data_IF_377697796762
#
_entry.id   IF_377697796762
#
_cell.length_a   1.000
_cell.length_b   1.000
_cell.length_c   1.000
_cell.angle_alpha   90.00
_cell.angle_beta   90.00
_cell.angle_gamma   90.00
#
_symmetry.space_group_name_H-M   'P 1'
#
loop_
_entity.id
_entity.type
_entity.pdbx_description
1 polymer ?
#
# COMPACT_ATOMS: atom_id res chain seq x y z
N UNK A 1 29.85 29.84 34.26
CA UNK A 1 30.31 29.36 33.35
C UNK A 1 28.77 28.36 33.53
N UNK A 2 27.84 27.82 32.22
CA UNK A 2 27.30 27.22 31.42
C UNK A 2 25.56 28.11 31.67
N UNK A 3 24.74 28.41 30.80
CA UNK A 3 23.68 28.84 30.93
C UNK A 3 22.66 27.38 30.93
N UNK A 4 21.86 26.76 30.87
CA UNK A 4 20.63 26.40 30.12
C UNK A 4 18.99 26.45 31.28
N UNK A 5 18.84 27.67 30.39
CA UNK A 5 17.35 27.44 31.03
C UNK A 5 15.96 26.27 29.85
N UNK A 6 15.69 25.69 31.04
CA UNK A 6 14.28 24.73 30.78
C UNK A 6 12.87 25.00 30.90
N UNK A 7 12.90 26.29 30.73
CA UNK A 7 11.20 26.33 30.57
C UNK A 7 10.47 25.90 29.75
N UNK A 8 9.80 24.66 29.08
CA UNK A 8 9.49 24.31 29.16
C UNK A 8 7.54 24.27 29.12
N UNK A 9 7.08 24.99 28.84
CA UNK A 9 5.85 25.31 28.47
C UNK A 9 4.31 24.17 28.62
N UNK A 10 3.85 24.16 29.58
CA UNK A 10 2.58 23.31 29.35
C UNK A 10 1.54 23.02 27.89
N UNK A 11 1.88 21.94 27.47
CA UNK A 11 0.71 21.25 26.56
C UNK A 11 0.61 19.79 27.08
N UNK A 12 -0.01 19.52 27.92
CA UNK A 12 -0.08 17.95 28.95
C UNK A 12 -1.72 17.72 27.80
N UNK A 13 -1.87 17.77 27.09
CA UNK A 13 -3.21 17.20 26.87
C UNK A 13 -3.37 16.15 26.06
N UNK A 14 -3.92 15.51 27.02
CA UNK A 14 -4.75 14.57 27.38
C UNK A 14 -5.07 13.29 26.04
N UNK A 15 -4.42 12.11 26.70
CA UNK A 15 -5.75 10.75 26.91
C UNK A 15 -4.40 10.12 26.71
N UNK A 16 -4.26 9.13 27.75
CA UNK A 16 -3.33 7.90 28.25
C UNK A 16 -4.77 6.98 27.93
N UNK A 17 -4.14 6.11 26.54
CA UNK A 17 -4.83 4.86 26.38
C UNK A 17 -3.46 4.08 25.49
N UNK A 18 -2.67 3.85 26.46
CA UNK A 18 -1.44 2.73 25.96
C UNK A 18 -2.01 1.22 26.49
N UNK A 19 -2.20 0.18 25.49
CA UNK A 19 -1.67 -1.16 25.72
C UNK A 19 -2.00 -1.65 24.32
N UNK A 20 -0.92 -2.62 24.37
CA UNK A 20 -0.18 -3.59 23.17
C UNK A 20 -0.05 -3.09 21.83
N UNK A 21 0.01 -1.99 21.41
CA UNK A 21 -0.07 -1.37 20.22
C UNK A 21 1.83 -1.20 20.13
N UNK A 22 2.10 -1.03 21.26
CA UNK A 22 3.49 -0.34 21.45
C UNK A 22 4.83 -1.43 21.08
N UNK A 23 4.69 -2.98 21.54
CA UNK A 23 5.33 -3.85 21.62
C UNK A 23 4.45 -4.48 19.99
N UNK A 24 3.91 -4.37 19.02
CA UNK A 24 3.70 -4.67 18.16
C UNK A 24 4.69 -3.85 17.23
N UNK A 25 4.42 -2.51 17.33
CA UNK A 25 5.52 -1.20 16.72
C UNK A 25 7.15 -2.06 16.60
N UNK A 26 7.79 -2.80 17.66
CA UNK A 26 8.91 -3.15 17.76
C UNK A 26 8.88 -4.53 16.85
N UNK A 27 8.15 -5.27 17.29
CA UNK A 27 7.78 -6.88 16.07
C UNK A 27 7.54 -6.56 14.95
N UNK A 28 7.20 -5.38 14.37
CA UNK A 28 6.55 -5.49 13.12
C UNK A 28 7.87 -4.45 12.64
N UNK A 29 8.65 -3.84 12.59
CA UNK A 29 10.27 -3.42 12.05
C UNK A 29 10.69 -4.05 11.76
N UNK A 30 10.71 -5.20 12.42
CA UNK A 30 12.03 -6.51 11.93
C UNK A 30 11.58 -7.75 12.49
N UNK A 31 9.76 -7.71 11.79
CA UNK A 31 9.67 -9.16 11.42
C UNK A 31 10.28 -10.00 10.10
N UNK A 32 10.85 -11.12 10.81
CA UNK A 32 11.60 -12.06 9.90
C UNK A 32 10.90 -12.38 8.69
N UNK A 33 9.95 -13.05 8.94
CA UNK A 33 8.80 -13.29 8.28
C UNK A 33 8.28 -12.21 7.42
N UNK A 34 8.04 -11.08 7.58
CA UNK A 34 7.95 -9.97 6.37
C UNK A 34 8.70 -9.70 5.85
N UNK A 35 10.07 -9.05 6.42
CA UNK A 35 11.40 -8.60 5.17
C UNK A 35 12.06 -9.93 4.80
N UNK A 36 11.35 -10.88 4.35
CA UNK A 36 11.96 -11.85 3.48
C UNK A 36 11.31 -11.88 2.48
N UNK A 37 10.85 -10.87 2.26
CA UNK A 37 9.48 -10.37 0.96
C UNK A 37 10.45 -9.33 0.46
N UNK A 38 11.41 -8.73 1.08
CA UNK A 38 12.08 -7.54 -0.07
C UNK A 38 12.45 -8.10 -1.40
N UNK A 39 12.80 -7.33 -2.51
CA UNK A 39 13.42 -7.91 -3.60
C UNK A 39 13.60 -6.46 -4.71
N UNK A 40 14.48 -6.97 -5.66
CA UNK A 40 14.62 -5.49 -6.32
C UNK A 40 14.10 -5.98 -7.67
N UNK A 41 13.44 -4.71 -8.64
CA UNK A 41 13.16 -5.07 -10.29
C UNK A 41 13.77 -4.31 -11.24
N UNK A 42 14.35 -5.02 -12.37
CA UNK A 42 14.86 -4.14 -13.04
C UNK A 42 13.86 -3.73 -14.20
N UNK A 43 13.65 -2.45 -14.48
CA UNK A 43 12.87 -2.16 -15.68
C UNK A 43 13.47 -2.46 -16.97
N UNK A 44 12.65 -2.67 -18.40
CA UNK A 44 13.53 -2.91 -19.71
C UNK A 44 14.21 -1.62 -19.95
N UNK A 45 14.44 -0.65 -19.47
CA UNK A 45 15.42 0.42 -19.27
C UNK A 45 16.44 0.64 -18.62
N UNK A 46 16.58 -0.27 -18.18
CA UNK A 46 17.76 -0.73 -17.23
C UNK A 46 17.69 -0.14 -15.60
N UNK A 47 16.24 0.69 -15.26
CA UNK A 47 16.42 1.15 -13.82
C UNK A 47 15.98 0.14 -12.68
N UNK A 48 16.87 -0.01 -11.65
CA UNK A 48 16.44 -1.26 -10.41
C UNK A 48 15.74 -0.31 -9.54
N UNK A 49 14.14 -0.96 -8.96
CA UNK A 49 13.73 -0.42 -7.99
C UNK A 49 13.51 -1.74 -7.15
N UNK A 50 13.46 -1.13 -5.53
CA UNK A 50 13.49 -1.93 -4.59
C UNK A 50 11.81 -1.87 -4.27
N UNK A 51 11.57 -3.36 -3.66
CA UNK A 51 10.29 -3.80 -3.16
C UNK A 51 10.63 -4.16 -1.45
N UNK A 52 10.08 -3.59 -0.95
CA UNK A 52 10.13 -3.69 0.70
C UNK A 52 8.73 -3.69 0.99
N UNK A 53 8.49 -4.39 2.45
CA UNK A 53 7.39 -4.29 3.18
C UNK A 53 7.53 -2.45 4.04
N UNK A 54 5.95 -2.13 4.18
CA UNK A 54 5.75 -0.51 4.86
C UNK A 54 6.52 -1.37 6.44
N UNK A 55 6.85 -0.01 6.61
CA UNK A 55 7.81 0.17 8.11
C UNK A 55 6.60 1.14 8.75
N UNK A 56 6.43 1.38 9.94
CA UNK A 56 6.03 2.48 10.90
C UNK A 56 6.61 3.89 10.52
N UNK A 57 7.99 3.90 10.39
CA UNK A 57 8.59 5.10 10.18
C UNK A 57 8.83 5.73 8.41
N UNK A 58 7.78 4.74 7.87
CA UNK A 58 7.21 5.33 6.48
C UNK A 58 5.99 6.49 6.33
N UNK A 59 5.65 6.83 7.39
CA UNK A 59 4.56 8.15 7.37
C UNK A 59 4.53 9.01 6.90
N UNK A 60 6.11 9.72 6.84
CA UNK A 60 5.90 11.21 6.06
C UNK A 60 6.43 10.93 4.78
N UNK A 61 6.95 9.36 4.18
CA UNK A 61 7.08 9.25 2.85
C UNK A 61 6.29 8.84 2.36
N UNK A 62 4.76 8.20 2.67
CA UNK A 62 3.96 8.04 2.19
C UNK A 62 3.27 9.29 2.37
N UNK A 63 3.22 10.39 3.07
CA UNK A 63 2.55 11.47 2.69
C UNK A 63 2.78 12.47 1.33
N UNK A 64 4.59 12.33 1.38
CA UNK A 64 5.46 12.95 0.14
C UNK A 64 4.69 12.21 -1.10
N UNK A 65 4.76 10.72 -0.88
CA UNK A 65 4.30 10.14 -1.85
C UNK A 65 2.73 10.32 -2.47
N UNK A 66 1.95 10.24 -1.70
CA UNK A 66 0.84 10.89 -1.61
C UNK A 66 0.47 12.57 -2.10
N UNK A 67 1.14 13.00 -2.09
CA UNK A 67 0.81 14.54 -2.42
C UNK A 67 1.48 14.51 -3.98
N UNK A 68 2.68 13.64 -4.29
CA UNK A 68 3.23 13.83 -5.37
C UNK A 68 2.04 13.09 -6.50
N UNK A 69 1.35 12.60 -6.44
CA UNK A 69 0.30 11.72 -7.06
C UNK A 69 -0.78 13.09 -7.71
N UNK A 70 -1.40 12.65 -9.21
CA UNK A 70 -2.21 13.30 -9.82
C UNK A 70 -3.37 13.19 -9.50
N UNK A 71 -4.49 14.18 -9.53
CA UNK A 71 -5.98 14.55 -8.88
C UNK A 71 -6.55 13.16 -9.99
N UNK A 72 -5.95 12.17 -11.24
CA UNK A 72 -6.26 10.98 -11.50
C UNK A 72 -5.94 10.02 -11.42
N UNK A 73 -4.93 9.94 -10.89
CA UNK A 73 -4.59 9.05 -9.90
C UNK A 73 -5.05 8.97 -8.46
N UNK A 74 -5.49 10.04 -7.53
CA UNK A 74 -5.82 9.83 -6.59
C UNK A 74 -7.33 9.55 -6.84
N UNK A 75 -8.17 10.07 -7.72
CA UNK A 75 -9.51 9.50 -8.32
C UNK A 75 -9.72 8.42 -8.54
N UNK A 76 -8.78 7.41 -9.26
CA UNK A 76 -8.58 6.10 -9.28
C UNK A 76 -8.80 5.38 -8.29
N UNK A 77 -7.66 5.19 -7.45
CA UNK A 77 -7.49 4.91 -6.09
C UNK A 77 -8.03 5.06 -5.40
N UNK A 78 -8.87 6.16 -4.93
CA UNK A 78 -9.32 6.36 -3.68
C UNK A 78 -11.00 6.50 -4.43
N UNK A 79 -11.27 6.60 -5.14
CA UNK A 79 -12.75 6.94 -5.98
C UNK A 79 -13.44 8.02 -5.30
N UNK A 80 -12.50 8.77 -5.19
CA UNK A 80 -13.07 10.50 -4.51
C UNK A 80 -11.42 11.14 -5.17
N UNK A 81 -11.72 12.64 -5.76
CA UNK A 81 -11.09 13.50 -6.45
C UNK A 81 -10.75 14.25 -5.13
N UNK A 82 -10.16 14.08 -3.83
CA UNK A 82 -9.89 14.76 -2.45
C UNK A 82 -8.53 14.92 -2.60
N UNK A 83 -8.03 15.84 -2.69
CA UNK A 83 -6.47 16.07 -2.55
C UNK A 83 -6.06 15.98 -1.05
N UNK A 84 -7.17 15.82 -0.37
CA UNK A 84 -6.97 15.60 1.59
C UNK A 84 -7.32 14.73 1.92
N UNK A 85 -6.59 13.45 2.06
CA UNK A 85 -6.86 12.40 2.96
C UNK A 85 -6.09 13.37 4.48
N UNK A 86 -6.86 13.10 5.42
CA UNK A 86 -6.62 13.47 6.36
C UNK A 86 -5.54 12.14 7.08
N UNK A 87 -4.64 12.47 8.17
CA UNK A 87 -3.14 11.90 8.04
C UNK A 87 -3.74 11.00 9.15
N UNK A 88 -4.89 10.84 9.82
CA UNK A 88 -5.73 9.68 10.31
C UNK A 88 -5.92 8.39 8.96
N UNK A 89 -5.87 8.68 7.96
CA UNK A 89 -5.92 7.29 7.16
C UNK A 89 -4.40 6.95 6.89
N UNK A 90 -3.36 7.96 6.67
CA UNK A 90 -2.18 7.27 5.98
C UNK A 90 -1.76 6.37 7.60
N UNK A 91 -1.95 7.04 8.70
CA UNK A 91 -1.36 5.82 10.06
C UNK A 91 -2.38 4.34 9.51
N UNK A 92 -3.26 4.60 8.91
CA UNK A 92 -3.88 2.99 8.62
C UNK A 92 -3.28 2.13 8.25
N UNK A 93 -2.39 2.35 7.26
CA UNK A 93 -1.64 1.98 6.50
C UNK A 93 -0.57 1.78 6.86
N UNK A 94 0.35 2.02 7.55
CA UNK A 94 1.42 2.22 8.61
C UNK A 94 1.34 1.27 9.59
N UNK A 95 0.22 1.05 10.16
CA UNK A 95 0.34 0.52 11.17
C UNK A 95 -0.69 -0.44 11.15
N UNK A 96 -0.31 -1.78 10.02
CA UNK A 96 -0.96 -2.71 9.52
C UNK A 96 -0.43 -4.24 10.48
N UNK A 97 -2.08 -4.55 11.14
CA UNK A 97 -2.10 -5.79 11.51
C UNK A 97 -1.50 -6.90 10.26
N UNK A 98 -0.22 -7.34 10.34
CA UNK A 98 0.31 -8.17 9.05
C UNK A 98 -0.39 -9.57 9.25
N UNK A 99 -0.79 -10.25 10.32
CA UNK A 99 -2.20 -11.60 10.09
C UNK A 99 -3.13 -11.12 8.88
N UNK A 100 -3.68 -10.10 8.84
CA UNK A 100 -4.98 -9.47 8.11
C UNK A 100 -4.92 -9.19 7.02
N UNK A 101 -3.71 -7.91 6.61
CA UNK A 101 -3.34 -7.66 5.63
C UNK A 101 -1.51 -7.55 5.38
N UNK A 102 -1.35 -7.04 4.53
CA UNK A 102 -0.16 -6.76 3.83
C UNK A 102 0.23 -5.70 2.86
N UNK A 103 1.25 -5.12 3.47
CA UNK A 103 1.48 -4.11 2.17
C UNK A 103 3.22 -3.83 2.64
N UNK A 104 3.24 -3.57 1.00
CA UNK A 104 4.82 -3.03 0.89
C UNK A 104 4.74 -1.56 -0.03
N UNK A 105 6.15 -1.02 -0.34
CA UNK A 105 6.34 -0.30 -0.78
C UNK A 105 7.40 -0.51 -2.16
N UNK A 106 6.95 0.48 -3.30
CA UNK A 106 8.04 0.13 -3.88
C UNK A 106 9.25 1.83 -4.15
N UNK A 107 10.06 1.56 -3.93
CA UNK A 107 11.31 2.44 -3.85
C UNK A 107 12.02 2.83 -4.86
N UNK A 108 12.97 3.88 -5.09
CA UNK A 108 13.64 4.58 -6.50
C UNK A 108 14.72 5.79 -5.23
N UNK A 109 15.80 5.02 -5.40
CA UNK A 109 16.87 6.11 -4.58
C UNK A 109 15.88 6.79 -3.00
N UNK A 110 15.79 5.95 -2.54
CA UNK A 110 14.94 6.09 -0.90
C UNK A 110 13.75 6.72 -0.86
N UNK A 111 13.20 7.24 -2.22
CA UNK A 111 11.77 7.75 -2.39
C UNK A 111 10.70 6.54 -2.80
N UNK A 112 9.70 6.91 -2.30
CA UNK A 112 8.56 5.76 -2.26
C UNK A 112 7.91 6.65 -3.71
N UNK A 113 7.69 5.35 -4.74
CA UNK A 113 7.07 5.45 -6.06
C UNK A 113 5.91 4.77 -6.05
N UNK A 114 5.65 3.86 -5.12
CA UNK A 114 4.41 2.90 -5.15
C UNK A 114 4.10 2.05 -3.79
N UNK A 115 3.31 2.21 -3.85
CA UNK A 115 2.17 1.30 -2.82
C UNK A 115 1.31 -0.02 -3.46
N UNK A 116 1.90 -0.74 -2.72
CA UNK A 116 0.47 -1.62 -2.92
C UNK A 116 0.58 -3.36 -1.51
N UNK A 117 -0.88 -3.47 -1.90
CA UNK A 117 -1.45 -4.12 -0.34
C UNK A 117 -2.44 -5.07 -0.67
N UNK A 118 -2.70 -6.27 0.53
CA UNK A 118 -3.92 -6.78 -0.02
C UNK A 118 -4.78 -6.80 1.39
N UNK A 119 -5.66 -6.90 1.74
CA UNK A 119 -6.68 -6.77 3.13
C UNK A 119 -7.29 -8.31 2.69
N UNK A 120 -7.30 -9.03 3.86
CA UNK A 120 -7.90 -10.08 4.09
C UNK A 120 -9.80 -10.03 4.18
N UNK A 121 -10.24 -10.55 3.92
CA UNK A 121 -12.01 -10.24 3.65
C UNK A 121 -12.95 -11.44 4.41
N UNK A 122 -12.86 -12.50 3.68
CA UNK A 122 -13.48 -13.82 3.95
C UNK A 122 -12.83 -14.84 4.32
N UNK A 123 -13.74 -15.54 5.71
CA UNK A 123 -12.76 -16.88 5.80
C UNK A 123 -11.38 -17.06 5.73
N UNK A 124 -10.45 -15.88 5.50
CA UNK A 124 -8.83 -16.19 5.80
C UNK A 124 -8.48 -16.42 4.35
N UNK A 125 -9.78 -16.98 3.10
CA UNK A 125 -9.08 -17.60 1.95
C UNK A 125 -9.35 -16.30 0.86
N UNK A 126 -9.43 -15.19 1.08
CA UNK A 126 -10.06 -13.72 0.22
C UNK A 126 -9.48 -12.82 0.24
N UNK A 127 -8.56 -11.92 -0.08
CA UNK A 127 -8.13 -10.89 -0.52
C UNK A 127 -8.25 -9.61 -1.12
N UNK A 128 -8.57 -8.54 -0.66
CA UNK A 128 -9.17 -7.70 -1.93
C UNK A 128 -7.48 -7.05 -1.98
N UNK A 129 -7.04 -6.62 -3.26
CA UNK A 129 -5.67 -5.98 -3.72
C UNK A 129 -6.44 -4.42 -3.89
N UNK A 130 -5.00 -4.04 -4.03
CA UNK A 130 -5.01 -2.45 -4.42
C UNK A 130 -3.27 -1.95 -4.46
N UNK A 131 -3.27 -1.34 -6.04
CA UNK A 131 -1.85 -1.06 -5.91
C UNK A 131 -1.98 0.67 -6.73
N UNK A 132 -1.03 1.37 -6.11
CA UNK A 132 -0.97 3.10 -7.16
C UNK A 132 0.41 3.25 -7.05
N UNK A 133 0.57 3.94 -8.06
CA UNK A 133 2.01 4.02 -8.49
C UNK A 133 2.32 5.67 -8.83
N UNK A 134 3.23 6.63 -8.88
CA UNK A 134 3.45 7.67 -9.32
C UNK A 134 3.14 7.71 -10.34
N UNK A 135 2.86 9.01 -10.79
CA UNK A 135 3.19 9.17 -12.70
C UNK A 135 3.80 9.19 -13.12
N UNK A 136 4.70 9.87 -12.77
CA UNK A 136 6.37 9.32 -13.50
C UNK A 136 6.56 7.79 -13.77
N UNK A 137 6.45 6.79 -13.06
CA UNK A 137 7.06 5.39 -12.71
C UNK A 137 5.86 4.58 -13.38
N UNK A 138 4.84 5.12 -13.89
CA UNK A 138 3.82 4.70 -14.65
C UNK A 138 4.12 3.30 -15.99
N UNK A 139 3.79 3.00 -16.36
CA UNK A 139 3.91 2.25 -17.78
C UNK A 139 5.28 1.81 -17.95
N UNK A 140 6.31 1.43 -16.94
CA UNK A 140 7.61 1.53 -16.64
C UNK A 140 7.39 -0.42 -16.97
N UNK A 141 6.25 -0.85 -16.95
CA UNK A 141 6.31 -2.25 -15.86
C UNK A 141 6.25 -2.46 -14.58
N UNK A 142 6.72 -1.21 -14.03
CA UNK A 142 6.54 -1.18 -12.61
C UNK A 142 5.76 -2.10 -11.47
N UNK A 143 4.59 -1.37 -12.15
CA UNK A 143 3.39 -1.91 -11.67
C UNK A 143 2.55 -3.36 -11.91
N UNK A 144 3.14 -3.51 -13.23
CA UNK A 144 2.54 -4.81 -13.30
C UNK A 144 3.27 -6.05 -12.94
N UNK A 145 4.17 -5.33 -12.36
CA UNK A 145 5.69 -6.89 -11.83
C UNK A 145 5.33 -7.00 -10.58
N UNK A 146 5.11 -5.80 -9.69
CA UNK A 146 4.10 -5.41 -8.22
C UNK A 146 3.31 -6.36 -7.83
N UNK A 147 1.74 -6.36 -8.78
CA UNK A 147 0.98 -6.68 -8.48
C UNK A 147 1.25 -8.33 -8.85
N UNK A 148 1.51 -8.66 -9.78
CA UNK A 148 2.46 -9.92 -10.02
C UNK A 148 2.85 -10.51 -8.43
N UNK A 149 4.01 -9.97 -7.80
CA UNK A 149 4.50 -10.24 -7.26
C UNK A 149 3.94 -10.20 -5.77
N UNK A 150 3.12 -9.34 -5.39
CA UNK A 150 1.89 -9.55 -4.48
C UNK A 150 0.82 -10.51 -4.57
N UNK A 151 0.67 -10.95 -5.60
CA UNK A 151 -0.20 -12.30 -5.83
C UNK A 151 0.71 -13.42 -5.38
N UNK A 152 1.67 -13.45 -5.87
CA UNK A 152 2.88 -14.63 -5.53
C UNK A 152 2.77 -14.61 -3.84
N UNK A 153 2.89 -13.37 -3.62
CA UNK A 153 2.58 -13.44 -1.78
C UNK A 153 1.68 -13.79 -1.28
N UNK A 154 0.43 -13.42 -1.39
CA UNK A 154 -1.09 -13.56 -1.02
C UNK A 154 -1.10 -15.56 -1.53
N UNK A 155 -0.70 -16.35 -2.56
CA UNK A 155 -0.60 -17.52 -2.94
C UNK A 155 -0.03 -18.38 -1.67
N UNK A 156 1.52 -17.67 -1.50
CA UNK A 156 2.44 -18.38 -0.93
C UNK A 156 1.24 -18.11 0.86
N UNK A 157 0.90 -17.25 1.31
CA UNK A 157 0.12 -16.98 2.91
C UNK A 157 -1.17 -17.41 2.52
N UNK A 158 -1.53 -18.71 1.51
CA UNK A 158 -2.68 -19.34 1.42
C UNK A 158 -3.43 -18.47 0.95
N UNK A 159 -3.88 -17.54 0.42
CA UNK A 159 -4.71 -17.19 -0.20
C UNK A 159 -5.41 -17.63 -1.43
N UNK A 160 -6.42 -17.80 -1.69
CA UNK A 160 -7.32 -18.44 -2.57
C UNK A 160 -7.77 -17.55 -3.99
N UNK A 161 -8.29 -16.61 -3.20
CA UNK A 161 -9.20 -15.94 -3.77
C UNK A 161 -8.68 -14.59 -3.92
N UNK A 162 -8.27 -13.62 -4.55
CA UNK A 162 -8.38 -12.36 -4.73
C UNK A 162 -9.52 -11.39 -5.36
N UNK A 163 -9.91 -10.28 -5.46
CA UNK A 163 -11.08 -9.10 -5.42
C UNK A 163 -9.74 -8.04 -5.39
N UNK A 164 -10.90 -7.45 -6.83
CA UNK A 164 -10.77 -5.66 -6.80
C UNK A 164 -11.39 -5.08 -7.12
N UNK A 165 -11.84 -4.12 -6.44
CA UNK A 165 -12.44 -2.96 -6.97
C UNK A 165 -11.87 -1.85 -8.14
N UNK A 166 -12.20 -1.68 -9.83
CA UNK A 166 -11.52 -0.96 -10.03
C UNK A 166 -12.97 0.11 -10.91
N UNK A 167 -12.46 1.19 -11.39
CA UNK A 167 -13.38 2.12 -11.83
C UNK A 167 -13.44 1.63 -13.40
N UNK A 168 -14.45 2.07 -14.14
CA UNK A 168 -14.55 1.16 -15.73
C UNK A 168 -13.84 1.87 -16.31
N UNK A 169 -13.73 3.49 -16.27
CA UNK A 169 -12.63 4.72 -16.55
C UNK A 169 -11.37 4.73 -17.17
N UNK A 170 -10.53 3.48 -15.53
CA UNK A 170 -9.53 3.24 -15.94
C UNK A 170 -9.10 2.05 -17.10
N UNK A 171 -8.58 2.20 -17.99
CA UNK A 171 -8.78 1.06 -18.90
C UNK A 171 -7.29 0.56 -19.13
N UNK A 172 -6.81 1.02 -18.49
CA UNK A 172 -4.93 0.93 -18.47
C UNK A 172 -4.83 -0.06 -17.16
N UNK A 173 -5.62 -0.05 -16.17
CA UNK A 173 -5.88 -1.01 -14.57
C UNK A 173 -6.59 -2.55 -15.50
N UNK A 174 -7.70 -2.02 -16.27
CA UNK A 174 -8.20 -3.29 -16.63
C UNK A 174 -7.80 -3.87 -17.65
N UNK A 175 -7.07 -3.38 -18.78
CA UNK A 175 -5.96 -4.34 -19.64
C UNK A 175 -4.99 -4.54 -18.53
N UNK A 176 -4.60 -4.77 -17.28
CA UNK A 176 -3.46 -5.28 -16.66
C UNK A 176 -4.06 -6.37 -15.67
N UNK A 177 -5.36 -6.14 -15.43
CA UNK A 177 -5.72 -7.11 -14.24
C UNK A 177 -6.14 -8.19 -15.17
N UNK A 178 -6.96 -8.21 -16.72
CA UNK A 178 -6.70 -9.19 -17.38
C UNK A 178 -6.27 -10.11 -17.77
N UNK A 179 -5.09 -9.40 -18.11
CA UNK A 179 -3.41 -10.24 -18.03
C UNK A 179 -3.14 -11.40 -16.92
N UNK A 180 -3.46 -10.51 -15.66
CA UNK A 180 -2.89 -11.23 -14.91
C UNK A 180 -4.24 -12.08 -14.05
N UNK A 181 -5.42 -12.93 -15.06
CA UNK A 181 -6.63 -13.65 -15.13
C UNK A 181 -7.76 -13.27 -13.79
N UNK A 182 -7.79 -11.72 -13.86
CA UNK A 182 -8.78 -11.28 -13.16
C UNK A 182 -9.77 -11.51 -14.43
N UNK A 183 -11.15 -12.07 -14.01
CA UNK A 183 -12.16 -11.81 -14.49
C UNK A 183 -13.39 -11.46 -14.12
N UNK A 184 -14.13 -10.64 -14.90
CA UNK A 184 -15.32 -9.63 -14.16
C UNK A 184 -16.37 -10.40 -13.56
N UNK A 185 -16.81 -9.73 -12.19
CA UNK A 185 -17.19 -10.49 -11.36
C UNK A 185 -18.90 -9.70 -11.78
N UNK A 186 -18.60 -8.49 -10.99
CA UNK A 186 -20.12 -7.52 -10.93
C UNK A 186 -20.03 -6.31 -11.76
N UNK A 187 -20.74 -5.56 -11.94
CA UNK A 187 -20.72 -4.26 -12.24
C UNK A 187 -21.20 -3.52 -11.06
N UNK A 188 -20.68 -3.05 -10.73
CA UNK A 188 -21.24 -1.85 -8.89
C UNK A 188 -22.37 -0.79 -9.43
N UNK A 189 -23.05 -0.33 -8.77
CA UNK A 189 -24.09 0.79 -8.44
C UNK A 189 -23.93 2.25 -9.43
N UNK A 190 -22.49 2.09 -9.01
CA UNK A 190 -21.99 3.86 -9.41
C UNK A 190 -20.73 3.94 -10.57
N UNK A 191 -20.49 2.67 -11.68
CA UNK A 191 -19.32 2.37 -12.36
C UNK A 191 -18.23 1.91 -12.56
N UNK A 192 -18.54 1.62 -11.10
CA UNK A 192 -17.08 0.23 -10.63
C UNK A 192 -17.37 -0.75 -11.08
N UNK A 193 -16.55 -1.90 -11.37
CA UNK A 193 -16.26 -2.95 -11.54
C UNK A 193 -15.68 -3.80 -10.70
N UNK A 194 -16.26 -4.78 -9.69
CA UNK A 194 -15.87 -5.55 -9.21
C UNK A 194 -14.47 -6.86 -9.77
N UNK A 195 -13.69 -6.92 -9.69
CA UNK A 195 -13.10 -8.03 -10.18
C UNK A 195 -12.26 -9.41 -9.43
N UNK A 196 -12.29 -10.32 -9.83
CA UNK A 196 -11.77 -11.68 -9.18
C UNK A 196 -10.97 -12.35 -9.91
N UNK A 197 -9.71 -13.04 -9.64
CA UNK A 197 -9.19 -14.19 -9.71
C UNK A 197 -9.00 -15.39 -8.35
N UNK A 198 -8.78 -16.43 -9.17
CA UNK A 198 -8.55 -17.68 -8.33
C UNK A 198 -7.01 -17.46 -8.82
N UNK A 199 -6.27 -18.34 -7.71
CA UNK A 199 -4.81 -17.65 -7.51
C UNK A 199 -4.10 -19.06 -6.84
#
# INVERSE_FOLDING_TARGET
MSKEDGSFPERFCKNVIYNVVDLMFFIAMDDPGVQKYRTTFITKDGIEVLYRPIRPDDDDKILEFYYSLSRETIYFRFFSGRKNVPISRIRRYTHIDYEKNFAMVVEYQDTIIGIGHYIITENLETAEMAVVMDDNWQQKGIGTHFLRYLISIAKERGIKHLTATVLLENYKILKTIEKLGFKFSKKLEEGDLLVEADI
#
